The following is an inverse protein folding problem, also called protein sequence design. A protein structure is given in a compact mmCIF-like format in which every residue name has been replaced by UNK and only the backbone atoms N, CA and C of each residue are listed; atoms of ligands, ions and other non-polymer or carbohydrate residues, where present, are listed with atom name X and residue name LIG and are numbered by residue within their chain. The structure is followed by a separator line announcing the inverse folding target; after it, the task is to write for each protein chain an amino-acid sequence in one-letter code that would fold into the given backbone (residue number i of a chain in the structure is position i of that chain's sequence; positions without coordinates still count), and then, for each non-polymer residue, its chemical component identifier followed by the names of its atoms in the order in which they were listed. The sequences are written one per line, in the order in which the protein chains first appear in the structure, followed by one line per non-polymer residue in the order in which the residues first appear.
data_IF_179772088697
#
_entry.id   IF_179772088697
#
_cell.length_a   1.000
_cell.length_b   1.000
_cell.length_c   1.000
_cell.angle_alpha   90.00
_cell.angle_beta   90.00
_cell.angle_gamma   90.00
#
_symmetry.space_group_name_H-M   'P 1'
#
loop_
_entity.id
_entity.type
_entity.pdbx_description
1 polymer ?
#
# COMPACT_ATOMS: atom_id res chain seq x y z
N UNK A 1 -47.34 -22.34 2.33
CA UNK A 1 -47.64 -21.34 1.19
C UNK A 1 -46.02 -20.43 1.03
N UNK A 2 -44.93 -20.66 0.22
CA UNK A 2 -43.59 -20.60 0.54
C UNK A 2 -42.81 -19.77 1.19
N UNK A 3 -41.85 -19.63 2.09
CA UNK A 3 -41.15 -19.55 2.74
C UNK A 3 -40.19 -18.43 1.51
N UNK A 4 -40.12 -18.45 0.41
CA UNK A 4 -39.44 -18.07 -0.76
C UNK A 4 -40.45 -16.60 -0.83
N UNK A 5 -41.81 -16.77 -1.24
CA UNK A 5 -42.92 -15.64 -1.56
C UNK A 5 -42.63 -14.46 -0.27
N UNK A 6 -42.87 -15.50 1.01
CA UNK A 6 -42.65 -14.02 2.20
C UNK A 6 -41.56 -13.44 1.96
N UNK A 7 -40.17 -14.00 1.69
CA UNK A 7 -39.18 -13.29 1.52
C UNK A 7 -39.24 -12.29 0.30
N UNK A 8 -39.47 -12.35 -1.02
CA UNK A 8 -39.83 -11.55 -2.09
C UNK A 8 -41.08 -10.26 -1.65
N UNK A 9 -41.72 -10.78 -0.72
CA UNK A 9 -42.77 -9.80 -0.35
C UNK A 9 -42.23 -8.74 1.04
N UNK A 10 -41.08 -9.57 1.37
CA UNK A 10 -40.72 -8.61 2.51
C UNK A 10 -39.27 -7.40 2.24
N UNK A 11 -39.26 -7.99 1.18
CA UNK A 11 -38.00 -7.01 0.56
C UNK A 11 -39.19 -6.26 -0.46
N UNK A 12 -39.86 -6.55 -1.30
CA UNK A 12 -40.75 -5.66 -2.18
C UNK A 12 -41.06 -4.52 -0.98
N UNK A 13 -41.47 -4.92 0.35
CA UNK A 13 -42.13 -4.08 0.92
C UNK A 13 -41.19 -2.99 1.76
N UNK A 14 -40.02 -3.45 1.86
CA UNK A 14 -38.73 -2.92 2.49
C UNK A 14 -38.32 -1.63 1.25
N UNK A 15 -37.99 -1.83 0.07
CA UNK A 15 -38.09 -1.01 -0.82
C UNK A 15 -39.00 0.16 -1.24
N UNK A 16 -40.06 0.02 -0.67
CA UNK A 16 -41.47 0.88 -1.10
C UNK A 16 -41.04 1.97 0.47
N UNK A 17 -40.72 1.45 1.29
CA UNK A 17 -40.63 1.83 2.97
C UNK A 17 -39.39 2.92 2.66
N UNK A 18 -38.34 2.74 2.09
CA UNK A 18 -37.11 3.23 1.73
C UNK A 18 -37.66 4.23 0.94
N UNK A 19 -38.50 4.33 -0.35
CA UNK A 19 -38.61 5.08 -1.16
C UNK A 19 -40.18 6.40 -0.65
N UNK A 20 -40.29 5.97 0.52
CA UNK A 20 -41.37 6.59 1.03
C UNK A 20 -40.43 7.76 1.64
N UNK A 21 -39.50 7.76 2.24
CA UNK A 21 -38.76 8.54 2.80
C UNK A 21 -37.03 8.80 2.93
N UNK A 22 -36.90 8.78 1.45
CA UNK A 22 -35.59 9.30 0.48
C UNK A 22 -34.55 9.82 1.19
N UNK A 23 -34.62 10.97 1.29
CA UNK A 23 -33.68 12.03 2.28
C UNK A 23 -33.33 10.81 4.09
N UNK A 24 -34.13 10.37 4.76
CA UNK A 24 -34.00 9.83 5.45
C UNK A 24 -33.31 8.39 5.73
N UNK A 25 -33.65 7.59 4.28
CA UNK A 25 -32.99 6.82 4.26
C UNK A 25 -31.81 6.54 3.50
N UNK A 26 -31.44 7.53 2.53
CA UNK A 26 -29.99 8.29 2.43
C UNK A 26 -28.95 8.30 3.20
N UNK A 27 -29.83 9.56 4.71
CA UNK A 27 -28.33 10.08 5.46
C UNK A 27 -28.11 8.94 6.52
N UNK A 28 -29.10 7.88 6.31
CA UNK A 28 -28.96 6.86 7.17
C UNK A 28 -28.07 5.53 6.50
N UNK A 29 -28.23 5.33 5.10
CA UNK A 29 -27.08 4.60 4.73
C UNK A 29 -25.96 5.03 4.81
N UNK A 30 -25.62 6.32 4.34
CA UNK A 30 -24.56 7.53 4.40
C UNK A 30 -23.37 7.31 5.61
N UNK A 31 -24.08 6.54 6.52
CA UNK A 31 -22.81 6.60 7.56
C UNK A 31 -22.05 5.05 7.02
N UNK A 32 -22.43 3.70 6.68
CA UNK A 32 -22.98 2.31 6.17
C UNK A 32 -21.84 2.70 5.44
N UNK A 33 -21.86 3.44 4.43
CA UNK A 33 -21.48 3.80 3.00
C UNK A 33 -20.33 3.90 3.25
N UNK A 34 -20.00 5.29 3.78
CA UNK A 34 -18.49 5.61 4.27
C UNK A 34 -17.91 4.59 4.74
N UNK A 35 -18.56 3.86 5.96
CA UNK A 35 -17.66 2.95 6.69
C UNK A 35 -17.65 2.04 6.07
N UNK A 36 -17.96 1.36 5.15
CA UNK A 36 -17.78 0.43 3.78
C UNK A 36 -16.55 0.28 3.10
N UNK A 37 -16.96 1.79 2.42
CA UNK A 37 -15.93 2.29 1.50
C UNK A 37 -15.05 2.79 1.87
N UNK A 38 -14.51 3.24 3.31
CA UNK A 38 -13.21 2.97 4.02
C UNK A 38 -12.26 2.45 4.05
N UNK A 39 -12.98 0.99 4.48
CA UNK A 39 -11.90 -0.26 5.05
C UNK A 39 -11.87 -0.77 3.75
N UNK A 40 -12.70 -0.86 2.32
CA UNK A 40 -12.81 -1.64 1.44
C UNK A 40 -11.22 -0.57 0.36
N UNK A 41 -11.09 0.45 0.57
CA UNK A 41 -10.28 1.37 -0.04
C UNK A 41 -8.76 0.98 0.83
N UNK A 42 -8.28 0.76 2.03
CA UNK A 42 -7.59 0.83 3.03
C UNK A 42 -6.98 -0.60 2.35
N UNK A 43 -8.12 -1.66 2.53
CA UNK A 43 -7.47 -3.33 2.46
C UNK A 43 -7.36 -3.23 1.32
N UNK A 44 -7.28 -2.69 0.32
CA UNK A 44 -7.08 -2.45 -1.13
C UNK A 44 -5.68 -2.14 -1.18
N UNK A 45 -5.76 -1.14 -0.74
CA UNK A 45 -4.24 -0.28 -0.71
C UNK A 45 -3.20 -0.75 0.05
N UNK A 46 -3.14 -1.77 1.27
CA UNK A 46 -2.20 -2.55 1.72
C UNK A 46 -2.03 -4.12 0.91
N UNK A 47 -2.88 -4.50 0.50
CA UNK A 47 -2.40 -5.51 -0.77
C UNK A 47 -1.75 -5.53 -1.57
N UNK A 48 -2.18 -3.75 -2.19
CA UNK A 48 -1.68 -3.67 -3.29
C UNK A 48 0.07 -3.49 -3.35
N UNK A 49 0.12 -2.95 -1.80
CA UNK A 49 1.36 -2.39 -1.28
C UNK A 49 2.51 -3.14 -1.07
N UNK A 50 1.41 -4.34 -0.31
CA UNK A 50 2.73 -5.77 0.31
C UNK A 50 2.69 -6.49 -1.22
N UNK A 51 1.95 -6.73 -2.71
CA UNK A 51 1.84 -7.14 -3.53
C UNK A 51 3.34 -6.46 -4.28
N UNK A 52 3.07 -5.51 -4.08
CA UNK A 52 4.00 -4.39 -5.03
C UNK A 52 5.52 -4.87 -4.57
N UNK A 53 5.21 -4.52 -3.00
CA UNK A 53 6.90 -4.92 -2.43
C UNK A 53 7.09 -6.31 -3.22
N UNK A 54 6.39 -7.37 -2.53
CA UNK A 54 6.92 -8.58 -2.70
C UNK A 54 7.43 -8.64 -4.04
N UNK A 55 6.67 -8.54 -5.01
CA UNK A 55 6.99 -8.55 -6.56
C UNK A 55 8.78 -7.75 -6.83
N UNK A 56 8.97 -6.55 -6.20
CA UNK A 56 10.04 -6.11 -6.46
C UNK A 56 11.29 -7.10 -5.69
N UNK A 57 11.15 -7.32 -4.53
CA UNK A 57 11.93 -8.73 -4.12
C UNK A 57 11.82 -9.87 -4.98
N UNK A 58 11.19 -10.29 -5.15
CA UNK A 58 11.01 -11.54 -6.04
C UNK A 58 12.03 -11.90 -7.02
N UNK A 59 12.25 -9.87 -7.67
CA UNK A 59 12.84 -9.74 -9.61
C UNK A 59 14.14 -9.77 -8.82
N UNK A 60 14.37 -8.99 -7.54
CA UNK A 60 15.82 -9.13 -6.73
C UNK A 60 16.15 -10.48 -5.83
N UNK A 61 16.03 -11.01 -6.00
CA UNK A 61 15.99 -12.35 -5.72
C UNK A 61 16.17 -12.50 -3.77
N UNK A 62 15.75 -13.41 -3.24
CA UNK A 62 15.45 -13.54 -1.82
C UNK A 62 16.58 -13.39 -0.98
N UNK A 63 18.18 -13.66 -1.79
CA UNK A 63 19.53 -13.32 -1.18
C UNK A 63 19.53 -12.10 -0.90
N UNK A 64 19.19 -10.69 -0.88
CA UNK A 64 19.61 -9.36 -0.97
C UNK A 64 19.63 -9.08 0.76
N UNK A 65 20.72 -8.44 1.31
CA UNK A 65 20.67 -7.81 2.06
C UNK A 65 21.13 -6.68 1.66
N UNK A 66 20.67 -5.22 2.24
CA UNK A 66 21.28 -4.58 2.27
C UNK A 66 21.20 -3.70 3.82
N UNK A 67 22.48 -2.97 3.56
CA UNK A 67 23.16 -2.12 4.60
C UNK A 67 22.94 -0.88 4.51
N UNK A 68 22.24 -0.44 5.43
CA UNK A 68 22.27 1.09 5.80
C UNK A 68 23.19 1.96 6.87
N UNK A 69 23.91 3.01 6.60
CA UNK A 69 24.68 3.40 7.33
C UNK A 69 23.76 3.92 8.88
N UNK A 70 23.91 3.99 9.47
CA UNK A 70 23.12 4.33 11.29
C UNK A 70 22.11 3.68 11.64
N UNK A 71 21.52 4.00 12.61
CA UNK A 71 20.63 2.44 13.05
C UNK A 71 19.43 3.63 12.71
N UNK A 72 18.65 3.26 11.87
CA UNK A 72 17.14 3.26 11.04
C UNK A 72 16.31 2.15 11.66
N UNK A 73 15.37 3.29 13.00
CA UNK A 73 14.70 2.73 13.38
C UNK A 73 13.01 3.16 12.86
N UNK A 74 12.33 1.97 11.92
CA UNK A 74 11.48 2.11 11.25
C UNK A 74 9.92 2.31 12.41
N UNK A 75 10.10 2.92 12.99
CA UNK A 75 9.46 3.41 14.12
C UNK A 75 8.06 4.78 13.73
N UNK A 76 6.79 4.09 13.76
CA UNK A 76 5.58 4.83 13.95
C UNK A 76 5.75 5.92 15.24
N UNK A 77 6.51 7.30 14.98
CA UNK A 77 6.40 8.09 15.99
C UNK A 77 7.75 9.07 15.58
N UNK A 78 7.79 9.30 14.53
CA UNK A 78 8.99 10.97 14.48
C UNK A 78 10.54 10.80 14.25
N UNK A 79 10.95 9.57 14.36
CA UNK A 79 12.40 9.32 14.11
C UNK A 79 12.32 10.06 12.88
N UNK A 80 13.54 10.92 12.65
CA UNK A 80 13.47 11.25 11.19
C UNK A 80 14.60 10.39 10.76
N UNK A 81 14.07 9.76 9.60
CA UNK A 81 15.07 8.42 8.57
C UNK A 81 16.21 8.99 7.84
N UNK A 82 16.31 10.39 8.12
CA UNK A 82 17.71 10.92 7.50
C UNK A 82 18.27 11.48 8.40
N UNK A 83 18.17 10.90 9.32
CA UNK A 83 19.45 11.44 10.56
C UNK A 83 20.74 10.70 10.27
N UNK A 84 20.28 9.24 10.18
CA UNK A 84 21.86 7.77 10.42
C UNK A 84 21.97 8.19 8.53
N UNK A 85 21.69 8.80 7.47
CA UNK A 85 21.71 9.31 6.14
C UNK A 85 22.72 10.40 6.55
N UNK A 86 22.63 11.25 7.23
CA UNK A 86 23.59 12.28 7.41
C UNK A 86 25.07 12.06 7.63
N UNK A 87 25.15 10.98 8.46
CA UNK A 87 26.80 10.48 9.27
C UNK A 87 26.84 9.32 8.81
N UNK A 88 27.05 9.14 7.27
CA UNK A 88 27.41 7.52 7.14
C UNK A 88 28.88 7.38 7.16
N UNK A 89 29.52 6.85 8.06
CA UNK A 89 30.70 6.13 8.18
C UNK A 89 31.08 5.13 7.18
N UNK A 90 30.53 4.74 6.60
CA UNK A 90 30.72 3.71 5.40
C UNK A 90 31.81 4.02 4.78
N UNK A 91 32.72 3.36 4.28
CA UNK A 91 33.82 3.30 2.77
C UNK A 91 34.00 2.05 2.61
N UNK A 92 35.38 2.26 1.98
CA UNK A 92 35.40 1.50 0.60
C UNK A 92 35.58 -0.22 1.25
N UNK A 93 36.56 0.12 2.66
CA UNK A 93 37.17 -1.04 3.93
C UNK A 93 35.67 -1.88 3.93
N UNK A 94 34.55 -1.76 4.55
CA UNK A 94 33.37 -2.13 4.53
C UNK A 94 33.63 -3.12 3.55
N UNK A 95 33.40 -2.73 2.04
CA UNK A 95 33.32 -3.67 0.70
C UNK A 95 34.34 -4.90 0.69
N UNK A 96 35.53 -4.41 1.29
CA UNK A 96 36.86 -5.46 0.84
C UNK A 96 36.47 -6.59 2.36
N UNK A 97 35.81 -6.07 3.80
CA UNK A 97 35.83 -6.82 4.71
C UNK A 97 34.80 -7.90 4.02
N UNK A 98 33.95 -7.55 3.33
CA UNK A 98 32.62 -8.62 3.04
C UNK A 98 32.97 -9.47 1.49
N UNK A 99 33.88 -8.84 0.83
CA UNK A 99 34.70 -9.40 -0.18
C UNK A 99 35.27 -10.70 -0.07
N UNK A 100 35.86 -10.56 1.30
CA UNK A 100 36.47 -11.43 1.78
C UNK A 100 35.51 -12.83 2.04
N UNK A 101 34.50 -13.04 2.56
CA UNK A 101 33.37 -14.01 2.97
C UNK A 101 32.93 -14.56 1.51
N UNK A 102 33.75 -15.06 1.11
CA UNK A 102 33.68 -16.12 -0.32
C UNK A 102 32.98 -17.32 -0.42
N UNK A 103 33.02 -17.51 0.95
CA UNK A 103 31.66 -18.96 1.36
C UNK A 103 30.23 -18.18 1.90
N UNK A 104 29.92 -17.08 1.66
CA UNK A 104 28.95 -16.29 2.14
C UNK A 104 27.90 -16.05 1.04
N UNK A 105 29.09 -14.61 0.46
CA UNK A 105 28.43 -13.85 -0.31
C UNK A 105 29.11 -14.10 -1.68
N UNK A 106 28.10 -13.32 -2.53
CA UNK A 106 28.01 -13.79 -3.97
C UNK A 106 28.61 -12.87 -4.62
N UNK A 107 28.57 -11.60 -4.15
CA UNK A 107 28.40 -10.30 -4.89
C UNK A 107 27.95 -8.84 -4.12
N UNK A 108 29.04 -7.84 -3.61
CA UNK A 108 28.72 -6.80 -2.94
C UNK A 108 28.81 -5.50 -4.22
N UNK A 109 28.00 -4.38 -3.83
CA UNK A 109 28.42 -3.22 -4.73
C UNK A 109 27.87 -2.26 -3.46
N UNK A 110 28.60 -0.81 -3.81
CA UNK A 110 27.47 0.34 -2.98
C UNK A 110 27.01 1.14 -4.21
N UNK A 111 26.11 2.09 -3.09
CA UNK A 111 25.46 3.03 -3.52
C UNK A 111 26.12 4.40 -3.21
N UNK A 112 26.02 5.28 -3.85
CA UNK A 112 25.79 6.90 -3.17
C UNK A 112 25.01 7.33 -4.58
N UNK A 113 23.93 7.95 -3.45
CA UNK A 113 23.26 9.11 -4.43
C UNK A 113 22.92 10.38 -4.18
N UNK A 114 22.41 11.05 -5.25
CA UNK A 114 22.47 12.47 -5.07
C UNK A 114 21.25 13.19 -6.29
N UNK A 115 20.76 14.48 -6.02
CA UNK A 115 19.79 14.76 -7.09
C UNK A 115 20.93 16.10 -7.95
N UNK A 116 21.04 15.51 -9.40
CA UNK A 116 21.47 16.99 -10.23
C UNK A 116 20.54 17.13 -11.38
N UNK A 117 21.31 18.15 -11.94
CA UNK A 117 20.65 18.63 -12.93
C UNK A 117 21.15 18.38 -14.39
N UNK A 118 20.54 17.08 -14.94
CA UNK A 118 20.34 16.46 -16.31
C UNK A 118 20.07 17.85 -17.76
N UNK A 119 21.10 18.16 -18.46
CA UNK A 119 20.89 18.57 -19.39
C UNK A 119 21.21 18.22 -20.66
N UNK A 120 20.66 17.85 -22.11
CA UNK A 120 20.90 17.54 -23.41
C UNK A 120 19.92 19.00 -24.38
N UNK A 121 20.74 19.30 -24.97
CA UNK A 121 20.51 20.20 -26.02
C UNK A 121 19.23 21.68 -24.94
N UNK A 122 18.03 21.86 -24.94
CA UNK A 122 16.86 22.50 -24.42
C UNK A 122 16.44 21.77 -23.47
N UNK A 123 16.55 20.62 -23.07
CA UNK A 123 15.73 19.87 -22.39
C UNK A 123 16.32 19.77 -21.06
N UNK A 124 15.99 19.89 -20.07
CA UNK A 124 16.25 19.89 -18.58
C UNK A 124 15.73 18.99 -17.65
N UNK A 125 16.50 17.98 -16.69
CA UNK A 125 15.54 17.07 -16.09
C UNK A 125 16.03 17.13 -14.46
N UNK A 126 15.70 17.10 -12.84
CA UNK A 126 16.47 16.84 -12.37
C UNK A 126 15.90 15.32 -12.19
N UNK A 127 17.28 14.80 -11.72
CA UNK A 127 17.69 13.15 -11.98
C UNK A 127 18.05 13.35 -10.55
N UNK A 128 17.88 11.72 -10.01
CA UNK A 128 18.69 10.96 -8.96
C UNK A 128 19.86 10.43 -9.96
N UNK A 129 20.82 10.36 -9.34
CA UNK A 129 22.12 9.91 -9.70
C UNK A 129 22.11 9.25 -8.61
N UNK A 130 22.57 7.76 -9.90
CA UNK A 130 23.03 6.77 -8.95
C UNK A 130 24.48 5.79 -8.91
N UNK A 131 24.94 6.19 -8.03
CA UNK A 131 26.38 5.95 -8.46
C UNK A 131 27.30 4.31 -7.97
N UNK A 132 27.75 4.18 -8.42
CA UNK A 132 27.33 2.74 -7.93
C UNK A 132 29.01 2.03 -8.90
N UNK A 133 29.33 0.29 -8.50
CA UNK A 133 30.04 -0.20 -9.36
C UNK A 133 29.81 -1.06 -10.28
N UNK A 134 31.05 -1.68 -11.10
CA UNK A 134 30.85 -2.62 -11.98
C UNK A 134 29.58 -3.46 -12.13
N UNK A 135 29.84 -4.20 -10.59
CA UNK A 135 29.33 -5.50 -10.39
C UNK A 135 27.43 -5.33 -9.87
N UNK A 136 27.09 -3.93 -9.96
CA UNK A 136 25.63 -3.51 -9.63
C UNK A 136 24.66 -4.13 -10.18
N UNK A 137 24.73 -4.86 -11.61
CA UNK A 137 23.57 -5.42 -12.23
C UNK A 137 23.67 -7.20 -11.28
N UNK A 138 25.11 -7.53 -11.30
CA UNK A 138 24.92 -8.82 -10.52
C UNK A 138 24.12 -9.03 -8.92
N UNK A 139 24.63 -8.17 -8.83
CA UNK A 139 23.44 -7.77 -7.21
C UNK A 139 22.25 -7.21 -7.19
N UNK A 140 21.98 -6.51 -7.96
CA UNK A 140 20.63 -5.90 -8.38
C UNK A 140 20.22 -6.36 -9.41
N UNK A 141 18.99 -7.08 -10.02
CA UNK A 141 18.47 -7.58 -10.73
C UNK A 141 18.08 -6.48 -12.12
N UNK A 142 19.29 -5.58 -12.30
CA UNK A 142 18.41 -4.30 -13.23
C UNK A 142 18.81 -5.13 -14.97
N UNK A 143 18.11 -4.69 -15.88
CA UNK A 143 18.26 -5.28 -17.13
C UNK A 143 18.67 -3.94 -18.18
N UNK A 144 19.91 -4.03 -18.88
CA UNK A 144 20.39 -3.11 -19.82
C UNK A 144 19.51 -3.50 -20.85
N UNK A 145 18.69 -2.83 -21.75
CA UNK A 145 17.90 -3.33 -22.87
C UNK A 145 18.15 -2.71 -24.01
N UNK A 146 19.23 -2.07 -23.79
CA UNK A 146 19.99 -1.26 -25.37
C UNK A 146 21.57 -0.83 -24.93
N UNK A 147 22.36 -0.86 -25.35
CA UNK A 147 23.78 -0.69 -25.22
C UNK A 147 24.28 -1.65 -24.27
N UNK A 148 24.96 -1.02 -23.24
CA UNK A 148 26.12 -1.84 -22.20
C UNK A 148 25.91 -1.46 -21.00
N UNK A 149 26.40 -1.76 -19.92
CA UNK A 149 26.96 -1.33 -18.77
C UNK A 149 28.27 -1.06 -18.25
N UNK A 150 28.80 0.02 -17.39
CA UNK A 150 30.23 0.47 -17.85
C UNK A 150 31.22 -1.06 -16.84
N UNK A 151 32.20 -1.09 -17.68
CA UNK A 151 33.31 -1.86 -17.57
C UNK A 151 34.06 -1.93 -16.09
N UNK A 152 34.44 -2.82 -15.43
CA UNK A 152 35.80 -2.83 -14.14
C UNK A 152 36.69 -1.82 -14.70
N UNK A 153 36.91 -1.49 -16.00
CA UNK A 153 38.15 -0.81 -15.99
C UNK A 153 37.57 0.97 -16.46
N UNK A 154 36.31 1.22 -16.62
CA UNK A 154 35.55 2.46 -16.60
C UNK A 154 35.56 2.96 -15.19
N UNK A 155 35.17 1.73 -14.70
CA UNK A 155 34.95 2.23 -13.08
C UNK A 155 36.58 2.84 -12.65
N UNK A 156 37.51 2.07 -12.90
CA UNK A 156 38.91 1.89 -12.45
C UNK A 156 39.42 3.36 -12.89
N UNK A 157 39.27 3.70 -14.61
CA UNK A 157 39.98 5.50 -14.94
C UNK A 157 38.72 6.40 -14.44
N UNK A 158 37.57 6.42 -13.78
CA UNK A 158 36.73 7.18 -13.41
C UNK A 158 36.23 7.37 -15.01
N UNK A 159 35.75 7.07 -15.66
CA UNK A 159 35.64 7.49 -17.18
C UNK A 159 33.95 7.47 -16.73
N UNK A 160 33.70 8.89 -17.66
CA UNK A 160 32.58 9.33 -17.72
C UNK A 160 31.71 9.24 -18.76
N UNK A 161 30.89 7.91 -18.47
CA UNK A 161 30.04 7.17 -18.90
C UNK A 161 28.66 7.00 -18.21
N UNK A 162 27.80 6.96 -18.17
CA UNK A 162 26.64 6.82 -17.45
C UNK A 162 25.17 5.43 -18.26
N UNK A 163 24.66 5.24 -17.48
CA UNK A 163 23.77 3.99 -18.12
C UNK A 163 22.21 4.58 -17.53
N UNK A 164 21.16 5.18 -18.20
CA UNK A 164 19.84 5.90 -17.81
C UNK A 164 18.69 5.10 -18.07
N UNK A 165 17.79 5.44 -17.27
CA UNK A 165 16.21 4.89 -16.95
C UNK A 165 15.08 5.65 -17.99
N UNK A 166 14.61 4.79 -18.71
CA UNK A 166 13.45 5.18 -19.73
C UNK A 166 12.89 7.02 -19.37
N UNK A 167 12.86 6.89 -18.02
CA UNK A 167 12.35 8.62 -17.58
C UNK A 167 12.94 10.06 -18.32
N UNK A 168 14.80 9.36 -17.93
CA UNK A 168 15.44 10.31 -18.90
C UNK A 168 15.46 10.39 -20.17
N UNK A 169 15.17 8.79 -20.56
CA UNK A 169 15.07 8.92 -22.32
C UNK A 169 13.87 9.75 -22.95
N UNK A 170 12.89 10.06 -22.17
CA UNK A 170 12.00 10.23 -22.65
C UNK A 170 11.89 12.03 -22.22
N UNK A 171 12.05 12.11 -21.20
CA UNK A 171 12.33 13.46 -21.00
C UNK A 171 13.65 14.54 -21.72
N UNK A 172 14.70 13.81 -21.76
CA UNK A 172 16.05 14.58 -22.32
C UNK A 172 16.31 14.08 -23.78
N UNK A 173 15.62 12.98 -24.27
CA UNK A 173 16.43 12.80 -25.44
C UNK A 173 14.91 12.68 -26.34
N UNK A 174 13.81 12.48 -25.72
CA UNK A 174 12.37 12.58 -26.48
C UNK A 174 12.28 11.27 -27.86
N UNK A 175 12.54 11.58 -28.67
CA UNK A 175 12.45 10.65 -30.17
C UNK A 175 13.73 10.33 -30.58
N UNK A 176 14.78 10.48 -30.21
CA UNK A 176 16.11 10.32 -29.97
C UNK A 176 16.89 9.23 -29.83
N UNK A 177 17.67 8.43 -30.48
CA UNK A 177 18.48 7.24 -29.79
C UNK A 177 19.27 7.95 -28.49
N UNK A 178 19.59 7.20 -27.24
CA UNK A 178 20.46 8.68 -26.58
C UNK A 178 21.52 7.71 -26.87
N UNK A 179 21.73 6.65 -26.62
CA UNK A 179 23.49 5.76 -27.01
C UNK A 179 24.06 6.50 -27.98
N UNK A 180 25.54 6.50 -27.11
CA UNK A 180 26.42 7.10 -27.73
C UNK A 180 26.25 8.36 -27.66
N UNK A 181 25.47 9.28 -27.12
CA UNK A 181 25.06 10.79 -27.04
C UNK A 181 25.61 11.52 -25.25
N UNK A 182 26.52 12.52 -26.16
CA UNK A 182 27.35 13.54 -24.99
C UNK A 182 25.47 14.54 -24.01
N UNK A 183 25.91 14.35 -22.71
CA UNK A 183 24.58 14.79 -22.15
C UNK A 183 25.49 15.91 -20.89
N UNK A 184 24.94 16.56 -20.44
CA UNK A 184 25.83 17.33 -18.90
C UNK A 184 25.17 16.73 -17.54
N UNK A 185 25.54 16.31 -16.68
CA UNK A 185 25.01 16.21 -15.21
C UNK A 185 25.95 17.53 -14.39
N UNK A 186 24.95 18.52 -14.71
CA UNK A 186 25.07 19.73 -13.69
C UNK A 186 26.42 20.63 -14.90
N UNK A 187 27.01 20.62 -14.30
CA UNK A 187 28.61 21.44 -15.31
C UNK A 187 29.86 20.25 -16.14
N UNK A 188 29.36 18.86 -15.94
CA UNK A 188 30.14 17.90 -16.33
C UNK A 188 29.60 16.69 -17.62
N UNK A 189 30.33 16.33 -18.60
CA UNK A 189 29.74 15.88 -19.65
C UNK A 189 29.69 14.07 -19.48
N UNK A 190 28.96 13.52 -20.10
CA UNK A 190 28.66 12.03 -19.42
C UNK A 190 28.29 11.82 -21.17
N UNK A 191 28.90 10.69 -21.43
CA UNK A 191 28.61 9.58 -22.78
C UNK A 191 27.33 8.65 -22.50
N UNK A 192 26.22 8.44 -22.76
CA UNK A 192 25.06 7.51 -22.43
C UNK A 192 25.47 6.23 -22.90
N UNK A 193 26.26 4.82 -22.40
CA UNK A 193 26.12 3.62 -22.86
C UNK A 193 25.04 2.84 -23.11
N UNK A 194 24.18 3.14 -21.97
CA UNK A 194 23.51 2.11 -21.61
C UNK A 194 21.80 2.39 -21.41
N UNK A 195 21.10 2.00 -21.79
CA UNK A 195 18.97 1.81 -21.14
C UNK A 195 18.70 1.04 -20.38
N UNK A 196 18.36 0.95 -19.27
CA UNK A 196 17.68 0.21 -18.35
C UNK A 196 16.16 -0.51 -19.08
N UNK A 197 15.64 -1.05 -18.93
CA UNK A 197 14.84 -1.51 -18.57
C UNK A 197 13.28 -0.95 -18.09
N UNK A 198 12.58 -0.36 -18.63
CA UNK A 198 11.22 0.06 -18.08
C UNK A 198 10.51 -0.27 -16.72
N UNK A 199 11.17 0.14 -15.33
CA UNK A 199 10.38 -0.67 -14.35
C UNK A 199 9.34 -0.16 -13.71
N UNK A 200 9.11 0.90 -14.26
CA UNK A 200 7.90 2.23 -13.34
C UNK A 200 7.93 2.46 -12.32
N UNK A 201 7.31 2.86 -11.29
CA UNK A 201 7.64 3.57 -9.92
C UNK A 201 6.73 3.35 -9.23
N UNK A 202 6.35 4.08 -7.82
CA UNK A 202 5.25 3.79 -6.85
C UNK A 202 5.64 5.01 -5.95
N UNK A 203 4.31 5.52 -5.85
CA UNK A 203 3.78 6.64 -4.54
C UNK A 203 4.54 8.01 -4.74
N UNK A 204 5.02 7.86 -6.23
CA UNK A 204 5.27 9.29 -6.92
C UNK A 204 7.00 8.95 -6.70
N UNK A 205 7.41 7.77 -6.26
CA UNK A 205 8.87 7.44 -6.94
C UNK A 205 9.00 7.01 -8.31
N UNK A 206 10.00 7.55 -8.87
CA UNK A 206 10.22 7.14 -10.63
C UNK A 206 11.50 6.37 -10.34
N UNK A 207 11.45 5.16 -10.36
CA UNK A 207 12.49 3.94 -10.33
C UNK A 207 13.36 4.23 -11.91
N UNK A 208 12.51 4.77 -12.89
CA UNK A 208 13.04 5.17 -14.64
C UNK A 208 13.62 6.28 -14.52
N UNK A 209 13.60 7.34 -13.67
CA UNK A 209 14.14 8.29 -13.65
C UNK A 209 15.54 8.67 -12.45
N UNK A 210 16.33 7.39 -13.21
CA UNK A 210 17.47 6.81 -12.66
C UNK A 210 18.92 7.35 -13.88
N UNK A 211 19.88 7.81 -13.29
CA UNK A 211 21.48 8.26 -13.93
C UNK A 211 22.47 7.41 -13.27
N UNK A 212 22.62 6.21 -13.61
CA UNK A 212 23.85 5.30 -13.31
C UNK A 212 25.53 5.37 -13.08
N UNK A 213 26.00 6.18 -12.31
CA UNK A 213 27.46 6.20 -12.90
C UNK A 213 28.46 5.35 -12.30
N UNK A 214 29.59 5.04 -12.65
CA UNK A 214 30.85 4.70 -11.76
C UNK A 214 30.75 5.80 -10.42
N UNK A 215 30.91 4.78 -9.45
CA UNK A 215 31.22 5.86 -7.72
C UNK A 215 32.71 6.33 -8.14
N UNK A 216 33.40 5.69 -8.93
CA UNK A 216 34.64 6.88 -8.41
C UNK A 216 34.78 8.01 -9.34
N UNK A 217 33.67 8.31 -10.46
CA UNK A 217 33.78 9.33 -11.39
C UNK A 217 32.90 9.70 -10.43
N UNK A 218 31.71 9.56 -9.62
CA UNK A 218 31.25 10.09 -8.73
C UNK A 218 31.71 11.46 -7.58
N UNK A 219 32.49 10.48 -7.19
CA UNK A 219 33.45 10.93 -6.06
C UNK A 219 34.55 11.88 -6.48
N UNK A 220 35.32 11.81 -8.06
CA UNK A 220 35.97 12.29 -8.50
C UNK A 220 35.60 14.08 -8.64
N UNK A 221 34.29 13.77 -9.81
CA UNK A 221 33.89 15.11 -10.29
C UNK A 221 32.44 15.89 -9.23
N UNK A 222 32.36 15.11 -8.41
CA UNK A 222 31.29 15.82 -7.16
C UNK A 222 31.08 15.95 -6.16
N UNK A 223 32.53 15.28 -5.57
CA UNK A 223 33.15 14.75 -4.14
C UNK A 223 31.70 14.28 -3.61
N UNK A 224 31.56 13.27 -4.38
CA UNK A 224 30.04 11.86 -3.87
C UNK A 224 31.17 11.25 -2.86
N UNK A 225 31.45 11.61 -1.70
CA UNK A 225 32.39 10.62 -0.76
C UNK A 225 31.46 9.63 0.55
N UNK A 226 29.88 10.42 0.14
CA UNK A 226 29.08 9.53 1.06
C UNK A 226 28.35 8.69 0.44
N UNK A 227 28.53 7.16 0.99
CA UNK A 227 28.02 5.85 0.44
C UNK A 227 26.50 6.19 1.69
N UNK A 228 25.47 6.42 0.67
CA UNK A 228 24.28 6.03 1.18
C UNK A 228 23.77 4.26 1.61
N UNK A 229 24.61 3.38 0.98
CA UNK A 229 24.14 1.99 1.54
C UNK A 229 25.25 1.12 0.31
N UNK A 230 24.59 0.32 1.62
CA UNK A 230 25.76 -1.52 0.42
C UNK A 230 24.78 -2.18 0.41
N UNK A 231 24.94 -3.05 -1.05
CA UNK A 231 23.75 -3.65 -1.66
C UNK A 231 24.81 -5.70 -1.11
N UNK A 232 24.06 -6.19 -0.56
CA UNK A 232 24.88 -7.51 -0.62
C UNK A 232 23.99 -8.88 -1.05
N UNK A 233 24.68 -9.62 -1.86
CA UNK A 233 24.14 -10.39 -2.90
C UNK A 233 24.26 -11.65 -2.23
N UNK A 234 23.70 -12.82 -1.10
CA UNK A 234 24.18 -13.55 -0.67
C UNK A 234 24.22 -14.89 -1.44
N UNK A 235 24.87 -16.31 -1.17
CA UNK A 235 24.83 -17.09 -1.75
C UNK A 235 23.46 -17.93 -1.85
N UNK A 236 22.55 -18.08 -2.71
CA UNK A 236 21.40 -19.33 -2.45
C UNK A 236 21.62 -20.43 -1.56
N UNK A 237 22.50 -21.00 -1.43
CA UNK A 237 22.87 -22.30 -0.35
C UNK A 237 23.19 -21.81 1.04
N UNK A 238 22.85 -20.60 1.29
CA UNK A 238 23.04 -19.76 3.12
C UNK A 238 22.30 -19.67 3.04
N UNK A 239 21.46 -20.20 4.64
CA UNK A 239 20.03 -19.26 4.95
C UNK A 239 20.46 -17.90 5.34
N UNK A 240 19.65 -16.86 4.91
CA UNK A 240 19.93 -15.38 4.60
C UNK A 240 20.23 -14.80 6.12
N UNK A 241 20.04 -15.03 7.35
CA UNK A 241 19.56 -14.99 8.85
C UNK A 241 21.60 -15.40 9.10
N UNK A 242 21.40 -16.48 8.75
CA UNK A 242 23.67 -16.90 9.03
C UNK A 242 24.51 -16.28 8.28
N UNK A 243 24.18 -15.34 6.85
CA UNK A 243 24.60 -15.19 6.21
C UNK A 243 24.92 -13.01 6.60
N UNK A 244 23.53 -13.13 7.40
CA UNK A 244 23.45 -11.50 8.01
C UNK A 244 24.42 -11.92 9.40
N UNK A 245 24.38 -12.26 10.14
CA UNK A 245 24.79 -12.91 11.26
C UNK A 245 26.51 -12.60 10.98
N UNK A 246 26.86 -13.35 9.25
CA UNK A 246 28.52 -13.17 9.48
C UNK A 246 28.70 -11.84 8.29
N UNK A 247 27.72 -10.95 8.01
CA UNK A 247 28.09 -10.03 7.36
C UNK A 247 28.20 -8.96 8.76
N UNK A 248 27.35 -9.06 9.78
CA UNK A 248 27.19 -8.24 10.62
C UNK A 248 28.81 -8.16 11.72
N UNK A 249 29.46 -9.47 11.64
CA UNK A 249 30.49 -9.38 12.40
C UNK A 249 31.99 -8.89 11.35
N UNK A 250 31.73 -9.15 9.93
CA UNK A 250 32.53 -8.66 9.26
C UNK A 250 32.60 -6.63 9.29
N UNK A 251 31.36 -5.89 9.41
CA UNK A 251 31.15 -4.68 9.73
C UNK A 251 31.63 -4.55 10.99
N UNK A 252 31.74 -4.76 11.99
CA UNK A 252 31.61 -4.74 13.52
C UNK A 252 33.49 -4.57 13.42
N UNK A 253 33.98 -5.25 12.32
CA UNK A 253 35.75 -5.11 12.25
C UNK A 253 35.72 -3.38 12.93
N UNK A 254 35.07 -2.61 11.77
CA UNK A 254 35.15 -1.32 11.63
C UNK A 254 34.40 -0.32 12.49
N UNK A 255 33.21 -0.67 12.20
CA UNK A 255 31.87 -0.27 12.58
C UNK A 255 31.38 -0.09 13.88
N UNK A 256 31.15 0.42 14.65
CA UNK A 256 29.67 -0.41 15.77
C UNK A 256 28.17 -0.26 15.69
N UNK A 257 27.70 -0.95 16.59
CA UNK A 257 26.14 -1.49 16.64
C UNK A 257 25.24 -0.37 16.01
N UNK A 258 25.61 0.90 16.08
CA UNK A 258 25.00 1.83 16.11
C UNK A 258 25.43 2.83 14.88
N UNK A 259 25.99 2.04 14.07
CA UNK A 259 27.11 2.71 13.00
C UNK A 259 26.02 2.06 11.74
N UNK A 260 25.46 0.70 11.51
CA UNK A 260 24.78 0.21 10.63
C UNK A 260 23.54 -0.26 10.90
N UNK A 261 22.93 -0.64 10.11
CA UNK A 261 21.82 -1.38 9.80
C UNK A 261 21.52 -2.57 8.70
N UNK A 262 21.21 -3.44 8.98
CA UNK A 262 21.09 -4.66 7.95
C UNK A 262 19.60 -5.10 8.17
N UNK A 263 19.38 -4.77 6.61
CA UNK A 263 17.47 -5.47 6.38
C UNK A 263 17.40 -6.10 5.01
N UNK A 264 16.95 -7.51 5.29
CA UNK A 264 16.28 -8.40 4.47
C UNK A 264 14.89 -7.96 4.15
N UNK A 265 14.92 -8.66 2.79
CA UNK A 265 13.38 -8.56 2.15
C UNK A 265 12.54 -8.79 2.99
N UNK A 266 12.62 -9.95 3.66
CA UNK A 266 11.53 -10.14 4.63
C UNK A 266 11.11 -9.06 6.03
N UNK A 267 12.66 -8.40 6.82
CA UNK A 267 12.39 -7.79 7.76
C UNK A 267 11.43 -6.02 7.24
N UNK A 268 11.94 -6.18 5.65
CA UNK A 268 11.19 -4.55 5.09
C UNK A 268 9.94 -5.14 5.12
N UNK A 269 9.28 -6.01 4.12
CA UNK A 269 8.00 -6.45 4.48
C UNK A 269 7.26 -6.72 5.52
N UNK A 270 8.11 -7.16 6.72
CA UNK A 270 7.02 -7.51 8.12
C UNK A 270 7.14 -5.84 8.58
N UNK A 271 8.07 -4.56 8.20
CA UNK A 271 7.90 -3.69 8.64
C UNK A 271 6.52 -2.97 8.25
N UNK A 272 6.64 -3.29 6.62
CA UNK A 272 5.55 -2.88 6.35
C UNK A 272 4.16 -3.03 6.54
N UNK A 273 4.33 -4.22 6.96
CA UNK A 273 3.09 -5.03 7.33
C UNK A 273 2.61 -4.67 8.93
N UNK A 274 3.43 -4.23 9.17
CA UNK A 274 3.32 -3.57 10.71
C UNK A 274 2.42 -2.36 10.52
N UNK A 275 3.41 -1.21 9.70
CA UNK A 275 2.57 0.24 9.39
C UNK A 275 0.92 -0.02 8.58
N UNK A 276 1.18 -1.03 7.82
CA UNK A 276 0.06 -1.22 7.14
C UNK A 276 -1.15 -1.41 8.38
N UNK A 277 -0.80 -2.34 9.23
CA UNK A 277 -1.83 -3.14 10.12
C UNK A 277 -1.91 -2.17 11.01
N UNK A 278 -1.08 -0.88 11.77
CA UNK A 278 -1.32 0.02 12.34
C UNK A 278 -2.50 1.11 12.01
N UNK A 279 -2.59 1.29 10.73
CA UNK A 279 -3.24 2.16 9.82
C UNK A 279 -4.32 1.32 9.67
N UNK A 280 -4.49 0.75 9.78
CA UNK A 280 -5.76 -1.10 9.12
C UNK A 280 -6.54 -0.69 10.64
N UNK A 281 -5.89 -0.62 11.69
CA UNK A 281 -6.19 -0.82 13.10
C UNK A 281 -7.00 0.48 13.47
N UNK A 282 -5.76 1.07 12.94
CA UNK A 282 -6.81 2.64 13.70
C UNK A 282 -8.02 3.35 12.45
N UNK A 283 -7.80 3.06 11.45
CA UNK A 283 -8.87 3.41 10.63
C UNK A 283 -10.11 2.29 10.69
N UNK A 284 -9.48 1.09 11.33
CA UNK A 284 -11.03 -0.01 11.43
C UNK A 284 -11.52 1.11 12.61
N UNK A 285 -11.17 1.57 13.54
CA UNK A 285 -11.49 2.43 14.76
C UNK A 285 -12.48 3.16 14.39
N UNK A 286 -12.04 4.38 13.33
CA UNK A 286 -12.91 5.32 12.21
C UNK A 286 -14.28 5.03 11.74
N UNK A 287 -13.73 3.61 10.73
CA UNK A 287 -14.57 2.95 10.38
C UNK A 287 -16.06 2.53 11.53
N UNK A 288 -15.29 1.89 12.65
CA UNK A 288 -16.55 1.56 13.58
C UNK A 288 -17.17 2.10 14.02
N UNK A 289 -16.71 3.30 14.40
CA UNK A 289 -17.30 5.08 14.89
C UNK A 289 -18.33 5.49 13.88
N UNK A 290 -17.87 5.79 12.24
CA UNK A 290 -18.70 5.82 11.29
C UNK A 290 -19.94 4.94 10.71
N UNK A 291 -19.89 3.40 11.42
CA UNK A 291 -21.08 2.66 11.66
C UNK A 291 -21.67 2.56 12.92
N UNK A 292 -21.41 3.05 13.70
CA UNK A 292 -21.89 3.53 15.17
C UNK A 292 -23.00 4.29 14.78
N UNK A 293 -22.35 5.66 14.42
CA UNK A 293 -23.22 6.34 13.75
C UNK A 293 -24.50 6.00 12.68
N UNK A 294 -23.67 5.59 11.75
CA UNK A 294 -25.21 4.64 10.71
C UNK A 294 -25.82 3.71 11.09
N UNK A 295 -25.29 3.22 12.08
CA UNK A 295 -26.17 2.33 13.12
C UNK A 295 -27.60 2.73 13.88
N UNK A 296 -26.83 3.44 14.77
CA UNK A 296 -27.73 4.75 15.65
C UNK A 296 -28.75 5.11 14.19
N UNK A 297 -28.52 5.70 13.21
CA UNK A 297 -29.23 6.07 12.44
C UNK A 297 -30.41 5.11 11.60
N UNK A 298 -29.78 3.86 11.36
CA UNK A 298 -30.80 3.25 11.12
C UNK A 298 -31.68 2.44 12.60
N UNK A 299 -31.41 2.57 13.63
CA UNK A 299 -31.91 1.97 14.70
C UNK A 299 -32.91 3.23 14.84
N UNK A 300 -33.05 4.40 14.67
CA UNK A 300 -33.73 5.24 14.70
C UNK A 300 -34.43 5.51 14.20
N UNK A 301 -34.86 5.67 12.56
CA UNK A 301 -35.59 4.99 11.49
C UNK A 301 -36.48 3.82 11.71
N UNK A 302 -35.78 3.10 11.91
CA UNK A 302 -36.99 1.61 12.52
C UNK A 302 -37.48 2.34 13.83
N UNK A 303 -37.05 2.70 15.04
CA UNK A 303 -37.83 3.30 15.64
C UNK A 303 -39.34 3.88 15.30
N UNK A 304 -38.75 5.02 14.57
CA UNK A 304 -39.81 5.99 13.89
C UNK A 304 -40.86 4.96 12.85
N UNK A 305 -40.29 4.25 11.98
CA UNK A 305 -41.10 3.14 11.57
C UNK A 305 -42.35 2.18 12.02
N UNK A 306 -41.75 2.15 13.35
CA UNK A 306 -42.16 0.91 13.75
C UNK A 306 -43.47 1.88 15.13
N UNK A 307 -43.25 3.06 14.97
CA UNK A 307 -44.10 3.95 15.50
C UNK A 307 -45.17 4.01 14.66
N UNK A 308 -44.81 4.89 13.24
CA UNK A 308 -45.91 4.64 12.10
C UNK A 308 -46.60 3.79 12.03
N UNK A 309 -45.85 2.54 12.05
CA UNK A 309 -46.82 1.30 11.60
C UNK A 309 -47.42 0.58 12.89
N UNK A 310 -47.46 1.19 14.18
CA UNK A 310 -47.88 0.67 15.63
C UNK A 310 -49.54 -0.35 15.26
N UNK A 311 -50.29 0.62 14.25
CA UNK A 311 -51.63 0.34 14.12
C UNK A 311 -51.72 -1.08 12.94
N UNK A 312 -51.11 -1.37 12.14
CA UNK A 312 -50.03 -2.11 11.11
C UNK A 312 -50.10 -3.35 11.83
N UNK A 313 -49.26 -2.95 12.84
CA UNK A 313 -48.49 -3.90 13.68
C UNK A 313 -49.66 -5.14 14.46
N UNK A 314 -50.30 -3.95 15.14
CA UNK A 314 -51.28 -4.43 16.01
C UNK A 314 -52.28 -5.23 15.28
N UNK A 315 -53.14 -4.84 13.83
CA UNK A 315 -53.80 -5.88 13.15
C UNK A 315 -53.07 -6.90 12.80
N UNK A 316 -51.73 -7.08 12.13
CA UNK A 316 -51.11 -8.69 12.26
C UNK A 316 -51.27 -9.28 13.40
N UNK A 317 -50.96 -8.70 14.33
CA UNK A 317 -51.16 -9.88 15.56
C UNK A 317 -52.73 -9.93 16.23
N UNK A 318 -53.57 -9.26 15.56
CA UNK A 318 -54.69 -9.69 16.13
C UNK A 318 -55.42 -10.68 14.96
N UNK A 319 -54.81 -10.97 13.68
CA UNK A 319 -55.13 -12.02 12.75
C UNK A 319 -53.86 -13.11 12.72
N UNK A 320 -53.38 -13.59 14.10
CA UNK A 320 -52.79 -13.96 14.43
C UNK A 320 -51.33 -14.19 14.26
N UNK A 321 -50.43 -13.44 13.96
CA UNK A 321 -49.12 -13.12 13.70
C UNK A 321 -48.77 -13.42 14.99
N UNK A 322 -47.28 -14.24 14.90
CA UNK A 322 -46.51 -14.35 16.23
C UNK A 322 -45.85 -13.35 16.62
N UNK A 323 -45.21 -12.85 17.55
CA UNK A 323 -44.14 -12.14 17.71
C UNK A 323 -42.72 -12.12 16.96
N UNK A 324 -42.66 -13.98 16.87
CA UNK A 324 -41.83 -13.76 15.84
C UNK A 324 -41.20 -13.22 15.01
N UNK A 325 -42.64 -13.59 14.27
CA UNK A 325 -43.31 -12.87 12.92
C UNK A 325 -42.93 -11.61 12.65
N UNK A 326 -43.09 -10.53 13.64
CA UNK A 326 -42.72 -9.57 13.26
C UNK A 326 -41.61 -9.15 13.46
N UNK A 327 -40.55 -10.34 14.61
CA UNK A 327 -39.35 -9.86 14.55
C UNK A 327 -38.39 -9.88 13.68
N UNK A 328 -38.39 -10.91 13.02
CA UNK A 328 -37.97 -11.51 11.69
C UNK A 328 -38.45 -10.45 10.72
N UNK A 329 -39.35 -10.02 10.62
CA UNK A 329 -40.19 -8.82 9.51
C UNK A 329 -39.16 -7.35 9.60
N UNK A 330 -39.20 -7.18 10.64
CA UNK A 330 -38.29 -5.89 11.15
C UNK A 330 -36.90 -5.61 11.29
N UNK A 331 -36.27 -7.01 11.58
CA UNK A 331 -35.02 -7.26 11.77
C UNK A 331 -34.40 -7.79 9.83
N UNK A 332 -35.47 -8.24 9.07
CA UNK A 332 -35.18 -8.34 7.81
C UNK A 332 -35.29 -7.31 6.88
N UNK A 333 -35.90 -6.13 7.45
CA UNK A 333 -36.08 -4.69 6.84
C UNK A 333 -34.67 -3.94 7.37
N UNK A 334 -34.55 -3.75 8.18
CA UNK A 334 -33.03 -3.31 8.59
C UNK A 334 -32.04 -4.14 8.01
N UNK A 335 -31.70 -5.15 7.64
CA UNK A 335 -30.48 -6.31 7.02
C UNK A 335 -30.35 -5.66 5.67
N UNK A 336 -31.73 -5.71 4.79
CA UNK A 336 -32.01 -5.18 3.48
C UNK A 336 -31.04 -3.61 3.51
N UNK A 337 -31.43 -2.47 4.29
CA UNK A 337 -31.42 -1.35 4.62
C UNK A 337 -29.56 -1.31 4.18
N UNK A 338 -29.25 -2.16 5.75
CA UNK A 338 -27.58 -2.19 5.57
C UNK A 338 -26.90 -2.16 4.46
N UNK A 339 -27.67 -3.97 4.02
CA UNK A 339 -27.00 -4.61 2.93
C UNK A 339 -26.85 -3.49 1.55
N UNK A 340 -27.80 -2.56 1.38
CA UNK A 340 -28.08 -1.59 0.24
C UNK A 340 -27.03 -1.03 0.53
N UNK A 341 -26.95 -0.27 1.69
CA UNK A 341 -25.95 0.60 2.37
C UNK A 341 -24.29 0.11 2.04
N UNK A 342 -23.85 -1.00 2.07
CA UNK A 342 -23.05 -2.02 2.00
C UNK A 342 -22.66 -2.13 0.97
N UNK A 343 -23.58 -2.67 -0.56
CA UNK A 343 -23.49 -2.80 -1.81
C UNK A 343 -23.32 -1.51 -2.39
N UNK A 344 -23.50 -0.41 -1.89
CA UNK A 344 -23.32 1.23 -2.43
C UNK A 344 -21.82 1.42 -2.19
N UNK A 345 -21.22 1.43 -0.46
CA UNK A 345 -19.76 1.29 0.01
C UNK A 345 -19.10 0.83 -0.55
N UNK A 346 -19.33 -0.57 -1.04
CA UNK A 346 -18.51 -1.59 -1.46
C UNK A 346 -18.25 -1.03 -3.32
N UNK A 347 -19.59 -0.46 -3.67
CA UNK A 347 -19.18 0.38 -5.12
C UNK A 347 -18.62 0.99 -5.32
N UNK A 348 -18.24 2.45 -4.33
CA UNK A 348 -17.47 3.55 -3.97
C UNK A 348 -16.31 2.96 -3.90
N UNK A 349 -16.41 2.37 -2.65
CA UNK A 349 -14.61 1.84 -2.10
C UNK A 349 -13.73 1.08 -3.92
N UNK A 350 -14.89 0.47 -4.52
CA UNK A 350 -14.11 0.37 -5.46
C UNK A 350 -14.02 1.21 -7.03
N UNK A 351 -15.05 2.10 -7.16
CA UNK A 351 -14.32 3.48 -7.59
C UNK A 351 -13.16 3.93 -7.41
N UNK A 352 -13.29 4.40 -5.89
CA UNK A 352 -12.31 4.95 -5.30
C UNK A 352 -10.98 4.09 -5.32
N UNK A 353 -11.03 2.69 -5.57
CA UNK A 353 -9.79 1.99 -5.64
C UNK A 353 -9.02 2.08 -7.20
N UNK A 354 -9.82 2.04 -8.34
CA UNK A 354 -9.78 2.25 -9.81
C UNK A 354 -8.89 3.73 -9.69
N UNK A 355 -9.44 4.52 -9.07
CA UNK A 355 -8.68 5.93 -9.37
C UNK A 355 -7.43 6.18 -8.47
N UNK A 356 -7.40 5.58 -7.33
CA UNK A 356 -6.21 5.33 -6.58
C UNK A 356 -5.55 4.57 -7.47
N UNK A 357 -5.69 3.48 -8.25
CA UNK A 357 -4.51 2.39 -8.92
C UNK A 357 -3.71 3.48 -9.70
N UNK A 358 -3.89 4.60 -10.22
CA UNK A 358 -3.44 5.75 -10.66
C UNK A 358 -1.82 6.18 -10.50
N UNK A 359 -2.17 6.47 -8.78
CA UNK A 359 -0.88 6.83 -7.72
C UNK A 359 -0.60 5.86 -7.03
N UNK A 360 -1.42 5.20 -6.41
CA UNK A 360 -0.91 3.70 -5.51
C UNK A 360 -1.29 2.12 -5.88
N UNK A 361 -0.79 1.32 -5.71
CA UNK A 361 -0.76 0.22 -5.86
C UNK A 361 -2.32 -0.29 -5.05
N UNK A 362 -3.41 -0.48 -5.57
CA UNK A 362 -4.51 -0.97 -4.83
C UNK A 362 -5.16 -1.91 -5.74
N UNK A 363 -4.84 -3.06 -5.10
CA UNK A 363 -6.05 -4.63 -5.55
C UNK A 363 -7.19 -4.71 -4.34
N UNK A 364 -8.04 -4.64 -4.91
CA UNK A 364 -8.86 -5.23 -4.72
C UNK A 364 -9.53 -7.00 -4.77
N UNK A 365 -9.48 -7.19 -3.32
CA UNK A 365 -9.61 -8.98 -3.44
C UNK A 365 -10.77 -9.15 -2.93
N UNK A 366 -11.36 -11.02 -3.23
CA UNK A 366 -12.38 -11.17 -3.09
C UNK A 366 -12.50 -11.22 -1.61
N UNK A 367 -11.72 -11.60 -0.49
CA UNK A 367 -11.60 -11.26 1.01
C UNK A 367 -11.86 -10.08 1.24
N UNK A 368 -11.73 -8.96 0.65
CA UNK A 368 -11.60 -7.17 1.18
C UNK A 368 -13.60 -7.25 0.66
N UNK A 369 -14.36 -7.52 -0.21
CA UNK A 369 -15.50 -7.39 -0.51
C UNK A 369 -15.99 -7.91 0.25
N UNK A 370 -15.95 -9.75 0.91
CA UNK A 370 -16.61 -10.30 1.38
C UNK A 370 -16.39 -9.57 3.07
N UNK A 371 -15.89 -9.64 3.40
CA UNK A 371 -15.19 -8.72 4.92
C UNK A 371 -16.43 -7.45 5.13
N UNK A 372 -16.26 -6.74 4.03
CA UNK A 372 -17.01 -5.36 4.21
C UNK A 372 -18.94 -5.83 4.05
N UNK A 373 -19.21 -6.86 3.24
CA UNK A 373 -20.31 -7.36 3.32
C UNK A 373 -20.88 -8.30 4.52
N UNK A 374 -20.18 -8.89 5.02
CA UNK A 374 -20.28 -9.12 6.12
C UNK A 374 -20.62 -8.29 7.80
N UNK A 375 -19.88 -7.46 7.61
CA UNK A 375 -19.51 -6.05 8.40
C UNK A 375 -20.68 -5.22 8.03
N UNK A 376 -20.75 -4.94 7.05
CA UNK A 376 -22.29 -4.59 6.77
C UNK A 376 -23.96 -4.76 7.12
N UNK A 377 -23.51 -6.44 6.70
CA UNK A 377 -25.08 -7.26 7.02
C UNK A 377 -25.08 -6.95 8.56
N UNK A 378 -23.85 -7.67 9.52
CA UNK A 378 -23.51 -7.42 11.02
C UNK A 378 -24.38 -6.14 11.42
N UNK A 379 -23.77 -5.03 11.30
CA UNK A 379 -24.53 -3.72 11.33
C UNK A 379 -25.93 -3.33 11.50
N UNK A 380 -26.05 -4.20 10.65
CA UNK A 380 -28.28 -3.66 10.28
C UNK A 380 -28.73 -5.30 11.13
N UNK A 381 -27.85 -5.98 11.45
CA UNK A 381 -28.58 -6.87 12.79
C UNK A 381 -28.55 -6.63 14.08
N UNK A 382 -27.08 -6.21 14.24
CA UNK A 382 -27.23 -5.40 15.78
C UNK A 382 -28.38 -4.16 16.03
N UNK A 383 -27.87 -3.16 15.08
CA UNK A 383 -28.52 -1.33 15.31
C UNK A 383 -30.38 -2.12 15.30
N UNK A 384 -30.51 -3.26 14.56
CA UNK A 384 -32.16 -3.70 13.77
C UNK A 384 -32.88 -4.36 15.18
N UNK A 385 -31.91 -5.00 15.50
CA UNK A 385 -32.47 -6.11 16.70
C UNK A 385 -33.44 -5.38 17.83
N UNK A 386 -32.86 -3.99 18.21
CA UNK A 386 -33.95 -3.55 19.11
C UNK A 386 -35.07 -3.17 19.07
N UNK A 387 -35.35 -1.98 17.72
CA UNK A 387 -36.22 -1.37 16.95
C UNK A 387 -37.41 -2.96 17.24
N UNK A 388 -36.58 -4.08 16.53
CA UNK A 388 -37.64 -5.30 15.88
C UNK A 388 -38.36 -5.87 17.60
N UNK A 389 -37.56 -5.91 18.16
CA UNK A 389 -38.14 -6.33 19.50
C UNK A 389 -39.15 -5.71 20.34
N UNK A 390 -38.45 -4.18 20.02
CA UNK A 390 -40.15 -3.23 20.81
C UNK A 390 -40.82 -3.43 19.79
N UNK A 391 -40.80 -3.33 18.51
CA UNK A 391 -42.54 -4.04 17.86
C UNK A 391 -43.06 -5.51 18.07
N UNK A 392 -41.97 -6.33 18.19
CA UNK A 392 -42.75 -7.82 18.64
C UNK A 392 -42.95 -7.97 19.71
N UNK A 393 -42.82 -6.69 20.95
CA UNK A 393 -43.71 -6.86 21.88
C UNK A 393 -44.61 -5.81 22.22
N UNK A 394 -44.66 -5.14 21.41
CA UNK A 394 -46.74 -4.29 21.39
C UNK A 394 -47.84 -5.43 21.41
N UNK A 395 -48.55 -4.63 22.48
CA UNK A 395 -49.95 -5.59 22.79
C UNK A 395 -50.58 -5.07 21.39
N UNK A 396 -51.70 -5.75 20.94
CA UNK A 396 -52.24 -5.51 20.06
C UNK A 396 -53.68 -4.85 20.13
N UNK A 397 -54.00 -4.74 21.98
CA UNK A 397 -55.10 -3.82 21.90
C UNK A 397 -54.90 -2.31 22.09
N UNK A 398 -54.04 -2.03 22.68
CA UNK A 398 -53.25 -1.27 22.57
C UNK A 398 -52.46 -0.07 21.54
N UNK A 399 -52.37 -1.50 20.57
CA UNK A 399 -51.83 -0.97 19.31
C UNK A 399 -53.15 -0.72 18.28
N UNK A 400 -54.20 -1.39 18.55
CA UNK A 400 -54.88 -0.86 17.71
C UNK A 400 -55.90 0.46 18.39
N UNK A 401 -55.96 1.36 19.80
CA UNK A 401 -56.30 2.12 20.14
C UNK A 401 -55.64 3.40 20.03
N UNK A 402 -54.25 3.40 19.31
CA UNK A 402 -53.40 4.65 19.31
C UNK A 402 -53.98 4.96 17.69
N UNK A 403 -54.12 6.42 17.72
CA UNK A 403 -54.12 7.33 16.91
C UNK A 403 -53.64 7.80 15.58
#
# INVERSE_FOLDING_TARGET
MNKFVKFFETVKLAINAINSNKVRSLLTMLGVIIGVASVILLVSIGNGITGYVTSEFEKLGSNLILATPGKVTVAIGGGNPTSGLTNSKFSETEIKNIERLTGTVEAVTIEATDSKRAKYKKNEYYSMIYASDHNLLEVINYKVISGRFFTKAEYQSAARVAVIGNTIVEKLFKNENPLGKEFTLDDKKFIVIGVYEKRGGFGGSDNDSIITIPFTTAKLLFNMRRISGINIKTKPSIEINDAKKSIEKAFLMTLTKDDFTLFTAEELLSSINGILSTLTTALAGIAAISLLVGGIGIMNIMLVSVTERTREIGLRKAVGATPNNILVQFLTESLIISVIGGLNGIFLGYLGSLVLKNFIPATLTLNSVLLAFAFSAGVGIIFGTYPAYKAAKKNPIDALRYE
#
